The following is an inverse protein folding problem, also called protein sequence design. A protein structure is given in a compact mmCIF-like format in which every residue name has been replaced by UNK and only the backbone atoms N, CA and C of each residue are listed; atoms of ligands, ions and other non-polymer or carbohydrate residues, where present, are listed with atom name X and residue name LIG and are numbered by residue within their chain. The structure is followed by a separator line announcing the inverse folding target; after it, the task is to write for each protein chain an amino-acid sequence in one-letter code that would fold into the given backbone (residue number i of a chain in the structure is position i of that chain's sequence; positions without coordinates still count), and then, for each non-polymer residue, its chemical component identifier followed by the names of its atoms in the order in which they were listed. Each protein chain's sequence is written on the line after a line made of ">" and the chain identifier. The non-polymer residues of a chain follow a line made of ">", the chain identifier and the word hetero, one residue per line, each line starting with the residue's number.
data_IF_666886083491
#
_entry.id   IF_666886083491
#
_cell.length_a   1.000
_cell.length_b   1.000
_cell.length_c   1.000
_cell.angle_alpha   90.00
_cell.angle_beta   90.00
_cell.angle_gamma   90.00
#
_symmetry.space_group_name_H-M   'P 1'
#
loop_
_entity.id
_entity.type
_entity.pdbx_description
1 polymer ?
#
# COMPACT_ATOMS: atom_id res chain seq x y z
N UNK A 1 7.06 15.59 -8.78
CA UNK A 1 7.56 14.52 -7.98
C UNK A 1 7.86 13.45 -8.53
N UNK A 2 9.31 12.91 -8.03
CA UNK A 2 9.57 11.84 -9.12
C UNK A 2 10.32 10.99 -7.84
N UNK A 3 10.43 9.35 -8.17
CA UNK A 3 11.00 8.22 -6.84
C UNK A 3 12.09 8.09 -6.82
N UNK A 4 13.02 7.37 -6.24
CA UNK A 4 14.55 7.64 -5.77
C UNK A 4 15.46 7.16 -6.87
N UNK A 5 14.88 6.79 -8.02
CA UNK A 5 15.37 6.51 -9.36
C UNK A 5 15.42 7.67 -10.53
N UNK A 6 15.17 8.83 -9.80
CA UNK A 6 14.21 10.00 -10.86
C UNK A 6 13.68 9.80 -11.46
N UNK A 7 12.49 8.87 -11.72
CA UNK A 7 11.38 8.49 -12.29
C UNK A 7 10.44 9.59 -12.19
N UNK A 8 9.97 10.46 -12.93
CA UNK A 8 8.88 11.09 -12.45
C UNK A 8 7.06 10.29 -11.96
N UNK A 9 6.21 10.65 -11.02
CA UNK A 9 5.33 10.15 -10.82
C UNK A 9 4.74 10.95 -12.19
N UNK A 10 4.02 9.58 -12.99
CA UNK A 10 2.86 10.06 -13.84
C UNK A 10 1.34 9.05 -13.43
N UNK A 11 0.12 9.43 -14.14
CA UNK A 11 -1.17 8.62 -13.52
C UNK A 11 -0.69 7.15 -13.94
N UNK A 12 -0.27 6.69 -14.77
CA UNK A 12 0.36 5.12 -14.96
C UNK A 12 0.58 4.62 -14.21
N UNK A 13 0.60 5.23 -12.71
CA UNK A 13 0.85 4.12 -11.12
C UNK A 13 -0.25 3.92 -10.73
N UNK A 14 -1.84 4.79 -10.96
CA UNK A 14 -3.12 4.46 -10.47
C UNK A 14 -3.50 3.30 -11.36
N UNK A 15 -3.84 2.51 -10.70
CA UNK A 15 -5.08 1.59 -11.69
C UNK A 15 -6.30 1.89 -11.02
N UNK A 16 -7.84 1.67 -11.92
CA UNK A 16 -8.96 1.33 -11.78
C UNK A 16 -9.60 0.78 -12.93
N UNK A 17 -10.56 -0.36 -12.56
CA UNK A 17 -10.72 -0.85 -13.53
C UNK A 17 -12.43 -0.99 -13.79
N UNK A 18 -12.84 -0.03 -12.75
CA UNK A 18 -13.79 -0.13 -12.40
C UNK A 18 -14.64 -1.51 -11.96
N UNK A 19 -14.20 -2.56 -11.50
CA UNK A 19 -14.08 -4.06 -11.15
C UNK A 19 -14.23 -3.94 -9.52
N UNK A 20 -14.93 -4.07 -8.56
CA UNK A 20 -14.34 -3.23 -7.19
C UNK A 20 -13.07 -4.52 -6.72
N UNK A 21 -13.48 -5.73 -7.51
CA UNK A 21 -12.69 -6.75 -6.83
C UNK A 21 -11.10 -6.73 -7.22
N UNK A 22 -11.08 -6.23 -8.39
CA UNK A 22 -9.91 -6.25 -9.22
C UNK A 22 -9.04 -5.19 -8.56
N UNK A 23 -10.17 -4.04 -8.34
CA UNK A 23 -9.20 -3.11 -7.51
C UNK A 23 -9.13 -2.80 -6.40
N UNK A 24 -9.85 -3.63 -5.53
CA UNK A 24 -9.23 -4.16 -4.25
C UNK A 24 -8.35 -5.06 -3.73
N UNK A 25 -7.98 -6.10 -5.11
CA UNK A 25 -6.91 -6.71 -5.06
C UNK A 25 -5.27 -5.69 -5.35
N UNK A 26 -5.77 -5.15 -6.13
CA UNK A 26 -4.85 -3.76 -6.82
C UNK A 26 -4.51 -3.55 -5.14
N UNK A 27 -5.42 -3.11 -4.50
CA UNK A 27 -5.48 -2.16 -3.02
C UNK A 27 -4.12 -2.66 -2.72
N UNK A 28 -4.78 -4.02 -2.40
CA UNK A 28 -3.78 -5.47 -1.26
C UNK A 28 -2.14 -5.66 -1.41
N UNK A 29 -2.00 -5.26 -2.98
CA UNK A 29 -0.78 -5.67 -3.58
C UNK A 29 -0.18 -4.12 -3.16
N UNK A 30 -0.77 -3.26 -3.53
CA UNK A 30 -0.26 -1.73 -3.28
C UNK A 30 0.48 -1.37 -1.84
N UNK A 31 -0.51 -1.99 -0.85
CA UNK A 31 -0.26 -1.90 0.56
C UNK A 31 1.35 -3.07 1.09
N UNK A 32 0.93 -3.57 0.36
CA UNK A 32 1.94 -4.63 0.78
C UNK A 32 3.68 -4.22 0.23
N UNK A 33 3.39 -3.94 -1.31
CA UNK A 33 4.52 -3.14 -1.34
C UNK A 33 5.16 -1.80 -0.70
N UNK A 34 4.04 -0.99 -0.29
CA UNK A 34 4.32 0.32 0.50
C UNK A 34 5.14 -0.33 1.74
N UNK A 35 4.43 -1.43 2.72
CA UNK A 35 4.90 -2.08 3.85
C UNK A 35 6.59 -2.35 3.74
N UNK A 36 6.67 -3.18 2.39
CA UNK A 36 8.05 -3.70 2.17
C UNK A 36 8.71 -2.87 1.98
N UNK A 37 8.67 -1.27 1.10
CA UNK A 37 9.72 -0.07 0.96
C UNK A 37 9.68 0.37 2.07
N UNK A 38 9.14 0.26 2.95
CA UNK A 38 8.67 0.97 4.46
C UNK A 38 9.75 0.17 5.37
N UNK A 39 9.68 -1.36 5.51
CA UNK A 39 10.28 -2.22 5.94
C UNK A 39 11.74 -2.21 5.22
N UNK A 40 12.11 -1.66 4.01
CA UNK A 40 13.78 -1.78 3.89
C UNK A 40 14.20 -0.06 3.96
N UNK A 41 13.36 0.75 4.47
CA UNK A 41 14.02 2.16 4.70
C UNK A 41 14.43 2.13 6.29
N UNK A 42 13.30 0.97 6.95
CA UNK A 42 14.01 0.74 8.29
C UNK A 42 15.28 -0.07 8.60
N UNK A 43 15.57 -0.51 7.62
CA UNK A 43 17.28 -1.48 7.74
C UNK A 43 18.39 -0.45 7.25
N UNK A 44 18.38 0.64 6.76
CA UNK A 44 18.84 1.34 6.66
C UNK A 44 18.66 2.64 6.93
N UNK A 45 18.12 3.20 7.77
CA UNK A 45 17.82 4.58 8.65
C UNK A 45 18.16 4.63 9.51
N UNK A 46 18.93 5.09 10.76
CA UNK A 46 19.04 5.29 11.99
C UNK A 46 18.24 6.73 12.54
N UNK A 47 17.91 7.34 11.62
CA UNK A 47 17.98 8.93 12.41
C UNK A 47 16.62 8.82 12.87
N UNK A 48 16.20 9.45 13.83
CA UNK A 48 14.69 9.36 15.24
C UNK A 48 13.50 9.66 14.28
N UNK A 49 13.92 11.20 13.62
CA UNK A 49 13.01 12.14 13.03
C UNK A 49 12.25 11.12 11.89
N UNK A 50 12.82 10.48 11.12
CA UNK A 50 12.68 9.65 9.83
C UNK A 50 11.98 8.42 10.75
N UNK A 51 12.58 7.85 11.09
CA UNK A 51 12.37 6.07 11.38
C UNK A 51 11.02 5.87 12.68
N UNK A 52 10.46 6.88 13.19
CA UNK A 52 9.41 7.20 13.90
C UNK A 52 7.98 7.47 13.30
N UNK A 53 8.41 8.42 11.74
CA UNK A 53 7.27 8.15 11.37
C UNK A 53 7.05 6.79 10.22
N UNK A 54 8.21 6.45 9.55
CA UNK A 54 7.95 5.25 8.90
C UNK A 54 7.55 4.25 9.44
N UNK A 55 7.68 3.95 10.73
CA UNK A 55 6.86 3.37 11.76
C UNK A 55 5.73 3.10 12.11
N UNK A 56 4.84 4.42 11.94
CA UNK A 56 3.60 4.83 11.76
C UNK A 56 3.31 4.45 10.63
N UNK A 57 3.56 4.99 9.78
CA UNK A 57 3.02 4.57 8.26
C UNK A 57 3.07 2.92 7.82
N UNK A 58 3.89 2.39 8.70
CA UNK A 58 4.31 0.69 8.09
C UNK A 58 2.69 -0.16 9.02
N UNK A 59 2.55 0.47 10.20
CA UNK A 59 2.14 -0.11 10.94
C UNK A 59 0.26 0.34 10.36
N UNK A 60 -0.20 1.23 9.42
CA UNK A 60 -1.12 1.80 8.83
C UNK A 60 -1.45 1.25 8.15
N UNK A 61 -0.45 0.49 6.96
CA UNK A 61 -0.50 -0.34 5.99
C UNK A 61 -1.11 -1.94 6.27
N UNK A 62 -0.84 -2.01 6.90
CA UNK A 62 -1.01 -3.60 7.41
C UNK A 62 -2.48 -3.29 7.95
N UNK A 63 -3.07 -2.59 8.36
CA UNK A 63 -4.42 -1.75 8.65
C UNK A 63 -5.18 -1.98 7.62
N UNK A 64 -4.85 -0.86 6.72
CA UNK A 64 -5.46 -0.64 5.37
C UNK A 64 -5.15 -2.28 4.56
N UNK A 65 -4.40 -3.12 4.85
CA UNK A 65 -4.27 -3.96 4.17
C UNK A 65 -5.40 -5.31 4.95
N UNK A 66 -5.30 -5.34 5.90
CA UNK A 66 -6.80 -5.85 6.59
C UNK A 66 -8.45 -5.59 6.39
N UNK A 67 -8.42 -3.80 6.27
CA UNK A 67 -9.65 -3.35 6.19
C UNK A 67 -9.57 -3.58 4.55
N UNK A 68 -8.95 -3.35 3.33
CA UNK A 68 -9.62 -4.04 1.94
C UNK A 68 -9.55 -5.50 1.84
N UNK A 69 -8.88 -6.32 2.70
CA UNK A 69 -9.47 -7.25 2.80
C UNK A 69 -10.82 -8.15 3.35
N UNK A 70 -11.80 -7.30 4.58
CA UNK A 70 -12.60 -7.46 5.24
C UNK A 70 -13.63 -6.86 3.86
N UNK A 71 -13.33 -5.80 2.92
CA UNK A 71 -14.35 -5.74 2.38
C UNK A 71 -14.75 -6.47 1.14
N UNK A 72 -13.55 -7.23 0.75
CA UNK A 72 -13.42 -8.69 -0.45
C UNK A 72 -14.33 -9.33 0.32
N UNK A 73 -14.29 -9.83 1.24
CA UNK A 73 -14.96 -10.94 2.08
C UNK A 73 -16.50 -10.54 1.72
N UNK A 74 -16.90 -9.39 2.04
CA UNK A 74 -18.09 -8.92 2.07
C UNK A 74 -18.55 -9.24 0.52
N UNK A 75 -17.74 -8.57 -0.65
CA UNK A 75 -18.60 -8.31 -1.60
C UNK A 75 -18.64 -9.81 -2.13
N UNK A 76 -17.27 -11.06 -2.04
CA UNK A 76 -17.51 -11.91 -2.26
C UNK A 76 -18.98 -12.87 -1.67
N UNK A 77 -19.03 -12.45 -0.79
CA UNK A 77 -20.71 -13.32 0.02
C UNK A 77 -21.99 -12.82 -1.02
N UNK A 78 -21.93 -11.42 -1.77
CA UNK A 78 -22.47 -11.26 -2.41
C UNK A 78 -23.01 -11.32 -3.69
N UNK A 79 -21.98 -12.16 -4.04
CA UNK A 79 -21.66 -12.59 -5.30
C UNK A 79 -21.84 -13.93 -5.28
N UNK A 80 -22.08 -14.64 -4.13
CA UNK A 80 -22.89 -16.37 -4.00
C UNK A 80 -24.25 -15.92 -4.37
#
# INVERSE_FOLDING_TARGET
>A
PSNAGGVPFSAAYIQSKADPLADLYEDLAAEQKARATYDNILRVCDDPDVTSAIKFLREREVVHFQRFGEVIDILQEQIK
#
